data_IF_050820126275
#
_entry.id   IF_050820126275
#
_cell.length_a   1.000
_cell.length_b   1.000
_cell.length_c   1.000
_cell.angle_alpha   90.00
_cell.angle_beta   90.00
_cell.angle_gamma   90.00
#
_symmetry.space_group_name_H-M   'P 1'
#
loop_
_entity.id
_entity.type
_entity.pdbx_description
1 polymer ?
#
# COMPACT_ATOMS: atom_id res chain seq x y z
N UNK A 1 -15.82 -4.92 -0.14
CA UNK A 1 -15.75 -3.67 0.25
C UNK A 1 -14.56 -3.35 -0.79
N UNK A 2 -14.67 -1.89 -1.47
CA UNK A 2 -14.06 -1.79 -2.67
C UNK A 2 -12.83 -1.05 -1.75
N UNK A 3 -11.41 -2.08 -1.47
CA UNK A 3 -10.24 -1.74 -1.00
C UNK A 3 -9.36 -0.93 -2.44
N UNK A 4 -9.78 -0.43 -3.31
CA UNK A 4 -9.20 -0.02 -4.46
C UNK A 4 -8.96 1.42 -3.66
N UNK A 5 -7.47 1.86 -3.86
CA UNK A 5 -7.67 3.21 -3.51
C UNK A 5 -6.26 3.59 -4.39
N UNK A 6 -6.06 4.94 -4.97
CA UNK A 6 -4.67 5.48 -5.73
C UNK A 6 -3.60 4.92 -4.60
N UNK A 7 -2.10 4.86 -5.43
CA UNK A 7 -1.08 4.69 -4.50
C UNK A 7 -0.62 5.96 -3.65
N UNK A 8 -1.10 7.05 -4.18
CA UNK A 8 -1.10 7.97 -3.41
C UNK A 8 -2.17 8.15 -2.26
N UNK A 9 -3.27 8.16 -2.41
CA UNK A 9 -4.14 7.68 -0.87
C UNK A 9 -3.46 6.55 0.14
N UNK A 10 -3.31 5.64 -0.55
CA UNK A 10 -2.84 4.86 -0.05
C UNK A 10 -1.50 4.41 0.95
N UNK A 11 -0.28 5.67 0.18
CA UNK A 11 0.48 5.94 0.99
C UNK A 11 0.89 6.82 1.92
N UNK A 12 -0.43 7.70 1.91
CA UNK A 12 -1.00 8.55 2.80
C UNK A 12 -1.29 7.89 4.01
N UNK A 13 -2.73 7.01 3.56
CA UNK A 13 -2.93 6.24 4.60
C UNK A 13 -2.10 5.23 5.38
N UNK A 14 -0.85 4.53 4.88
CA UNK A 14 0.00 4.09 5.45
C UNK A 14 1.52 5.04 6.21
N UNK A 15 1.29 6.32 5.73
CA UNK A 15 1.91 7.23 6.01
C UNK A 15 4.02 6.74 5.61
N UNK A 16 3.69 6.22 4.33
CA UNK A 16 4.81 6.39 3.80
C UNK A 16 4.50 6.96 2.07
N UNK A 17 5.93 7.13 1.61
CA UNK A 17 6.35 8.03 0.39
C UNK A 17 5.49 7.83 -0.78
N UNK A 18 4.75 8.12 -1.46
CA UNK A 18 3.83 7.62 -2.60
C UNK A 18 4.78 6.90 -3.67
N UNK A 19 6.23 7.85 -3.71
CA UNK A 19 7.38 7.01 -4.82
C UNK A 19 7.81 5.76 -4.30
N UNK A 20 8.13 5.43 -3.04
CA UNK A 20 8.36 4.43 -2.77
C UNK A 20 7.19 3.12 -3.15
N UNK A 21 5.88 3.72 -2.79
CA UNK A 21 5.10 2.79 -2.79
C UNK A 21 4.71 2.62 -4.61
N UNK A 22 4.69 3.26 -5.30
CA UNK A 22 4.41 3.43 -6.63
C UNK A 22 5.92 2.18 -7.13
N UNK A 23 7.32 2.60 -6.76
CA UNK A 23 8.20 2.22 -7.14
C UNK A 23 7.78 0.58 -6.91
N UNK A 24 7.56 0.01 -5.42
CA UNK A 24 7.33 -0.94 -4.77
C UNK A 24 6.47 -1.76 -5.87
N UNK A 25 5.08 -1.20 -6.19
CA UNK A 25 4.12 -1.34 -7.36
C UNK A 25 4.47 -2.38 -8.43
N UNK A 26 5.44 -1.66 -9.05
CA UNK A 26 6.11 -1.56 -9.84
C UNK A 26 6.97 -2.67 -9.86
N UNK A 27 8.00 -3.10 -9.12
CA UNK A 27 8.79 -4.23 -8.59
C UNK A 27 8.53 -5.47 -8.51
N UNK A 28 7.13 -5.34 -8.17
CA UNK A 28 6.24 -6.52 -7.06
C UNK A 28 5.41 -6.83 -8.30
N UNK A 29 4.79 -5.98 -9.37
CA UNK A 29 3.77 -6.36 -10.71
C UNK A 29 2.46 -6.72 -9.97
N UNK A 30 2.43 -5.65 -9.05
CA UNK A 30 1.15 -5.53 -8.40
C UNK A 30 0.02 -5.13 -9.34
N UNK A 31 -0.63 -5.56 -9.83
CA UNK A 31 -1.75 -5.40 -11.27
C UNK A 31 -2.42 -3.63 -10.32
N UNK A 32 -2.15 -2.55 -11.21
CA UNK A 32 -2.60 -1.11 -11.58
C UNK A 32 -4.11 -1.62 -12.14
N UNK A 33 -5.38 -1.53 -11.32
CA UNK A 33 -6.68 -1.74 -12.37
C UNK A 33 -6.92 -0.16 -12.18
N UNK A 34 -6.95 0.04 -13.35
CA UNK A 34 -7.23 1.67 -13.79
C UNK A 34 -6.68 2.83 -12.75
N UNK A 35 -5.63 2.83 -12.28
CA UNK A 35 -5.00 3.21 -11.37
C UNK A 35 -4.98 3.31 -10.20
N UNK A 36 -5.86 1.93 -9.56
CA UNK A 36 -6.27 1.46 -8.76
C UNK A 36 -5.63 0.60 -7.92
N UNK A 37 -4.69 0.38 -6.66
CA UNK A 37 -4.36 -0.95 -6.05
C UNK A 37 -5.20 -1.28 -4.75
N UNK A 38 -5.37 -2.55 -4.75
CA UNK A 38 -5.97 -2.96 -3.71
C UNK A 38 -5.16 -3.02 -2.20
N UNK A 39 -5.74 -2.46 -1.15
CA UNK A 39 -5.20 -1.99 -0.07
C UNK A 39 -4.62 -3.52 0.52
N UNK A 40 -5.52 -4.33 0.72
CA UNK A 40 -5.49 -5.66 1.45
C UNK A 40 -4.24 -6.64 0.12
N UNK A 41 -4.21 -6.50 -0.91
CA UNK A 41 -3.21 -7.20 -1.63
C UNK A 41 -2.04 -6.47 -1.63
N UNK A 42 -1.87 -5.13 -1.22
CA UNK A 42 -0.73 -4.34 -0.86
C UNK A 42 0.17 -5.11 0.31
N UNK A 43 -0.82 -4.92 1.23
CA UNK A 43 -0.56 -5.19 2.80
C UNK A 43 -0.03 -6.85 3.13
N UNK A 44 -0.91 -7.67 2.11
CA UNK A 44 -0.60 -9.12 1.91
C UNK A 44 1.04 -8.95 1.38
N UNK A 45 0.94 -8.42 0.42
CA UNK A 45 2.48 -8.80 0.06
C UNK A 45 3.67 -8.02 0.40
N UNK A 46 3.12 -7.16 0.66
CA UNK A 46 4.68 -6.05 2.21
C UNK A 46 4.85 -7.29 3.33
N UNK A 47 3.17 -8.10 3.89
CA UNK A 47 4.31 -8.79 5.05
C UNK A 47 4.54 -9.85 4.35
N UNK A 48 4.53 -10.45 3.05
CA UNK A 48 4.96 -11.57 2.67
C UNK A 48 6.72 -11.45 1.91
N UNK A 49 6.81 -9.98 2.25
CA UNK A 49 7.88 -9.50 1.78
C UNK A 49 8.57 -9.07 3.19
N UNK A 50 8.08 -9.24 4.20
CA UNK A 50 9.02 -8.66 5.55
C UNK A 50 8.89 -7.56 5.73
N UNK A 51 8.53 -6.58 4.88
CA UNK A 51 8.26 -5.21 4.77
C UNK A 51 7.47 -4.23 5.67
N UNK A 52 8.01 -4.17 6.84
CA UNK A 52 6.93 -3.46 7.81
C UNK A 52 6.46 -2.57 7.20
N UNK A 53 4.90 -3.13 7.27
CA UNK A 53 3.63 -2.38 6.92
C UNK A 53 3.65 -1.72 8.21
N UNK A 54 3.62 -0.26 8.31
CA UNK A 54 3.42 0.42 9.63
C UNK A 54 1.75 -0.15 9.64
N UNK A 55 1.80 -0.63 10.69
CA UNK A 55 0.48 -1.04 11.74
C UNK A 55 -0.25 0.51 11.39
N UNK A 56 -1.89 -0.02 11.29
CA UNK A 56 -2.43 1.68 11.31
C UNK A 56 -2.01 2.15 12.57
N UNK A 57 -1.47 2.91 12.71
CA UNK A 57 -0.94 3.78 14.19
C UNK A 57 -2.28 3.54 15.06
N UNK A 58 -2.46 3.14 16.32
CA UNK A 58 -3.28 3.78 16.97
C UNK A 58 -3.04 4.96 17.41
N UNK A 59 -4.09 5.64 17.24
CA UNK A 59 -4.06 7.14 17.54
C UNK A 59 -3.74 7.10 19.07
N UNK A 60 -2.37 7.75 19.23
CA UNK A 60 -1.86 7.57 20.57
C UNK A 60 -2.85 8.22 21.30
N UNK A 61 -3.46 7.77 22.87
CA UNK A 61 -4.12 8.22 23.69
C UNK A 61 -3.55 9.67 24.46
#
# INVERSE_FOLDING_TARGET
>A
MANHFTPEELAKDLGMDARELIAFCLRESIPIYKGKVDRSLLTAVMRSKGLAVPAPQPAAC
#
